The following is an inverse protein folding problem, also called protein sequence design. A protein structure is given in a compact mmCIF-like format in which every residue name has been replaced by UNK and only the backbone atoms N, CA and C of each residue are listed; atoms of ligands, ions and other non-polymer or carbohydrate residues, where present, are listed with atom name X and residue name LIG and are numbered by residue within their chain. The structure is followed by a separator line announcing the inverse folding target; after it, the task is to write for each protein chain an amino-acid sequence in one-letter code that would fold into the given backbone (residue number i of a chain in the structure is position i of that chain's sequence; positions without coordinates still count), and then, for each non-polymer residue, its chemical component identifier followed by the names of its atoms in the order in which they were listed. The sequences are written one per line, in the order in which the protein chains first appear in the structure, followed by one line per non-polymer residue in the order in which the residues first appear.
data_IF_411923471787
#
_entry.id   IF_411923471787
#
_cell.length_a   1.000
_cell.length_b   1.000
_cell.length_c   1.000
_cell.angle_alpha   90.00
_cell.angle_beta   90.00
_cell.angle_gamma   90.00
#
_symmetry.space_group_name_H-M   'P 1'
#
loop_
_entity.id
_entity.type
_entity.pdbx_description
1 polymer ?
#
# COMPACT_ATOMS: atom_id res chain seq x y z
N UNK A 1 -13.44 -59.31 10.30
CA UNK A 1 -13.94 -58.42 9.24
C UNK A 1 -13.78 -56.97 9.93
N UNK A 2 -12.27 -56.31 9.16
CA UNK A 2 -12.42 -55.52 8.36
C UNK A 2 -14.08 -54.78 8.33
N UNK A 3 -13.96 -53.32 8.24
CA UNK A 3 -13.17 -51.90 7.43
C UNK A 3 -13.50 -50.70 8.40
N UNK A 4 -11.67 -50.02 7.88
CA UNK A 4 -12.00 -48.45 8.07
C UNK A 4 -13.36 -47.80 7.81
N UNK A 5 -13.87 -46.62 8.17
CA UNK A 5 -14.61 -45.33 7.64
C UNK A 5 -13.51 -44.28 8.06
N UNK A 6 -12.78 -43.57 7.49
CA UNK A 6 -12.53 -42.56 7.70
C UNK A 6 -13.96 -40.98 7.28
N UNK A 7 -13.82 -39.96 8.43
CA UNK A 7 -14.62 -38.88 8.22
C UNK A 7 -13.55 -38.03 7.05
N UNK A 8 -14.78 -37.58 6.14
CA UNK A 8 -14.18 -37.04 5.28
C UNK A 8 -13.51 -35.59 5.06
N UNK A 9 -12.38 -34.94 4.43
CA UNK A 9 -11.75 -33.67 4.56
C UNK A 9 -13.01 -32.52 4.06
N UNK A 10 -13.49 -31.72 5.09
CA UNK A 10 -14.53 -30.52 4.71
C UNK A 10 -14.90 -30.48 5.62
N UNK A 11 -14.24 -29.30 6.01
CA UNK A 11 -14.24 -29.15 7.67
C UNK A 11 -13.60 -27.52 6.40
N UNK A 12 -14.81 -26.59 5.96
CA UNK A 12 -14.61 -25.45 5.98
C UNK A 12 -14.55 -24.39 6.69
N UNK A 13 -13.20 -23.88 7.14
CA UNK A 13 -12.32 -23.11 7.78
C UNK A 13 -12.68 -21.81 7.41
N UNK A 14 -14.00 -21.00 8.35
CA UNK A 14 -15.04 -19.93 8.35
C UNK A 14 -13.70 -18.92 8.41
N UNK A 15 -13.01 -18.26 8.15
CA UNK A 15 -12.23 -16.64 7.65
C UNK A 15 -13.35 -15.89 8.80
N UNK A 16 -12.33 -15.28 9.76
CA UNK A 16 -12.81 -14.61 10.50
C UNK A 16 -13.54 -13.36 9.74
N UNK A 17 -14.28 -12.89 9.89
CA UNK A 17 -15.47 -11.82 9.57
C UNK A 17 -14.77 -10.42 9.85
N UNK A 18 -14.20 -9.80 8.77
CA UNK A 18 -13.78 -8.68 9.40
C UNK A 18 -14.60 -7.29 9.73
N UNK A 19 -15.25 -7.06 11.19
CA UNK A 19 -16.30 -6.20 11.13
C UNK A 19 -15.47 -4.91 11.62
N UNK A 20 -15.54 -3.66 11.16
CA UNK A 20 -14.99 -2.78 11.37
C UNK A 20 -15.63 -1.79 13.06
N UNK A 21 -14.54 -1.23 13.90
CA UNK A 21 -15.25 -1.18 14.83
C UNK A 21 -16.17 -0.28 14.89
N UNK A 22 -17.27 0.03 15.60
CA UNK A 22 -18.55 0.18 15.75
C UNK A 22 -18.55 1.66 16.56
N UNK A 23 -18.54 3.15 16.07
CA UNK A 23 -18.60 4.03 16.95
C UNK A 23 -20.00 4.33 17.61
N UNK A 24 -20.41 3.80 18.79
CA UNK A 24 -20.60 4.73 20.00
C UNK A 24 -20.28 4.42 21.09
N UNK A 25 -20.79 5.84 22.09
CA UNK A 25 -20.43 5.48 23.41
C UNK A 25 -20.27 4.48 24.40
N UNK A 26 -20.98 3.67 23.94
CA UNK A 26 -21.27 2.20 25.12
C UNK A 26 -20.02 1.72 25.44
N UNK A 27 -19.12 1.60 24.56
CA UNK A 27 -17.73 0.68 24.90
C UNK A 27 -16.34 1.37 26.16
N UNK A 28 -17.18 2.50 26.60
CA UNK A 28 -16.02 3.26 27.22
C UNK A 28 -16.45 2.77 28.63
N UNK A 29 -17.39 1.59 29.20
CA UNK A 29 -17.07 1.42 30.37
C UNK A 29 -17.85 0.13 30.80
N UNK A 30 -17.87 -0.63 30.33
CA UNK A 30 -18.16 -2.44 30.76
C UNK A 30 -16.79 -2.81 30.67
N UNK A 31 -16.16 -2.33 31.48
CA UNK A 31 -14.75 -3.24 32.43
C UNK A 31 -15.94 -4.01 32.73
N UNK A 32 -16.42 -5.27 32.36
CA UNK A 32 -16.51 -6.68 33.26
C UNK A 32 -16.08 -7.49 32.30
N UNK A 33 -14.56 -7.93 32.85
CA UNK A 33 -13.81 -9.63 32.41
C UNK A 33 -13.17 -9.42 31.13
N UNK A 34 -12.02 -8.79 31.58
CA UNK A 34 -10.62 -9.54 30.60
C UNK A 34 -10.93 -9.79 29.15
N UNK A 35 -10.74 -8.54 28.54
CA UNK A 35 -11.62 -8.15 27.46
C UNK A 35 -9.98 -7.27 26.83
N UNK A 36 -9.24 -7.87 25.92
CA UNK A 36 -8.03 -7.19 25.77
C UNK A 36 -8.60 -5.88 24.65
N UNK A 37 -8.06 -4.51 25.29
CA UNK A 37 -8.01 -3.40 25.43
C UNK A 37 -7.88 -3.27 23.79
N UNK A 38 -8.46 -3.20 22.52
CA UNK A 38 -8.37 -3.28 21.36
C UNK A 38 -7.61 -1.53 20.98
N UNK A 39 -5.88 -1.78 20.97
CA UNK A 39 -5.46 -0.10 20.76
C UNK A 39 -5.57 -0.22 19.20
N UNK A 40 -6.28 0.78 18.40
CA UNK A 40 -6.05 0.73 17.33
C UNK A 40 -4.79 1.24 16.75
N UNK A 41 -4.50 0.85 15.47
CA UNK A 41 -3.04 1.05 15.04
C UNK A 41 -3.13 1.52 13.56
N UNK A 42 -4.33 1.91 13.58
CA UNK A 42 -4.76 2.76 12.18
C UNK A 42 -5.71 3.58 12.25
N UNK A 43 -6.22 4.56 11.28
CA UNK A 43 -6.83 5.19 10.87
C UNK A 43 -7.91 5.26 9.91
N UNK A 44 -9.01 5.79 10.43
CA UNK A 44 -10.35 5.68 9.35
C UNK A 44 -10.36 6.89 8.16
N UNK A 45 -10.29 7.31 7.05
CA UNK A 45 -10.56 8.08 6.34
C UNK A 45 -10.82 7.76 4.95
N UNK A 46 -11.57 8.74 4.32
CA UNK A 46 -11.63 8.80 2.92
C UNK A 46 -10.81 9.09 1.58
N UNK A 47 -10.68 8.86 0.52
CA UNK A 47 -9.77 8.88 -0.12
C UNK A 47 -10.58 9.62 -1.44
N UNK A 48 -9.96 10.65 -2.32
CA UNK A 48 -10.98 10.98 -3.58
C UNK A 48 -10.80 9.97 -4.39
N UNK A 49 -11.28 9.86 -5.34
CA UNK A 49 -11.82 9.20 -6.52
C UNK A 49 -10.47 9.19 -7.61
N UNK A 50 -9.97 8.20 -8.19
CA UNK A 50 -8.78 8.57 -9.04
C UNK A 50 -9.51 8.09 -10.44
N UNK A 51 -10.39 7.44 -10.38
CA UNK A 51 -11.25 6.98 -12.36
C UNK A 51 -10.80 5.30 -11.89
N UNK A 52 -10.73 5.28 -13.13
CA UNK A 52 -10.79 3.62 -14.05
C UNK A 52 -9.21 3.53 -13.81
N UNK A 53 -9.13 1.91 -12.80
CA UNK A 53 -7.56 1.41 -13.02
C UNK A 53 -7.64 0.83 -14.58
N UNK A 54 -8.25 0.99 -15.64
CA UNK A 54 -7.77 0.75 -16.88
C UNK A 54 -6.89 1.98 -17.64
N UNK A 55 -7.40 3.42 -17.36
CA UNK A 55 -7.08 4.40 -17.34
C UNK A 55 -5.78 5.11 -16.61
N UNK A 56 -5.62 4.30 -15.19
CA UNK A 56 -4.67 4.84 -14.44
C UNK A 56 -3.47 3.95 -14.37
N UNK A 57 -3.42 2.62 -14.74
CA UNK A 57 -2.76 1.36 -14.79
C UNK A 57 -1.63 1.77 -15.85
N UNK A 58 -2.07 2.14 -17.29
CA UNK A 58 -1.08 2.76 -18.40
C UNK A 58 -0.62 3.80 -17.82
N UNK A 59 -1.03 4.59 -17.43
CA UNK A 59 0.04 5.84 -16.99
C UNK A 59 0.75 5.50 -15.98
N UNK A 60 0.75 4.68 -15.05
CA UNK A 60 2.00 4.19 -13.84
C UNK A 60 2.97 3.40 -14.64
N UNK A 61 2.59 2.57 -15.89
CA UNK A 61 3.36 2.05 -16.79
C UNK A 61 4.29 2.69 -17.53
N UNK A 62 4.25 3.95 -18.09
CA UNK A 62 4.81 4.62 -18.83
C UNK A 62 5.91 5.23 -17.41
N UNK A 63 5.18 5.86 -16.93
CA UNK A 63 5.96 6.50 -15.93
C UNK A 63 7.18 5.65 -15.21
N UNK A 64 7.19 4.67 -15.11
CA UNK A 64 7.78 3.20 -14.49
C UNK A 64 9.16 3.27 -15.64
N UNK A 65 8.48 3.54 -16.70
CA UNK A 65 9.49 3.13 -18.17
C UNK A 65 10.09 4.50 -18.43
N UNK A 66 9.55 5.41 -17.90
CA UNK A 66 10.48 6.59 -18.51
C UNK A 66 11.67 6.68 -16.96
N UNK A 67 11.07 6.23 -16.00
CA UNK A 67 12.03 6.24 -14.96
C UNK A 67 13.28 5.62 -15.15
N UNK A 68 13.07 4.43 -15.95
CA UNK A 68 13.52 3.48 -16.48
C UNK A 68 14.69 3.73 -17.37
N UNK A 69 14.30 4.66 -18.37
CA UNK A 69 15.03 5.40 -19.65
C UNK A 69 16.08 6.38 -18.86
N UNK A 70 15.53 6.98 -18.15
CA UNK A 70 16.40 8.39 -16.95
C UNK A 70 17.54 7.80 -16.22
N UNK A 71 17.41 6.31 -15.61
CA UNK A 71 18.58 6.01 -14.80
C UNK A 71 19.07 5.13 -15.86
N UNK A 72 19.09 4.73 -17.60
CA UNK A 72 19.66 3.70 -18.30
C UNK A 72 19.87 2.64 -18.34
N UNK A 73 18.81 2.24 -17.75
CA UNK A 73 18.18 0.70 -17.72
C UNK A 73 17.29 0.10 -18.65
N UNK A 74 17.03 -1.59 -18.88
CA UNK A 74 15.85 -1.61 -19.55
C UNK A 74 15.29 -2.70 -19.14
N UNK A 75 15.58 -3.18 -17.85
CA UNK A 75 14.68 -4.27 -17.06
C UNK A 75 14.80 -4.32 -15.60
N UNK A 76 13.81 -4.86 -14.80
CA UNK A 76 14.09 -5.33 -13.57
C UNK A 76 15.59 -6.06 -13.27
N UNK A 77 15.79 -6.80 -14.01
CA UNK A 77 16.85 -7.90 -13.48
C UNK A 77 18.32 -6.54 -13.70
N UNK A 78 18.32 -6.41 -14.54
CA UNK A 78 19.32 -5.16 -15.52
C UNK A 78 19.51 -3.90 -14.30
N UNK A 79 18.94 -3.49 -13.90
CA UNK A 79 18.61 -2.42 -12.49
C UNK A 79 19.17 -3.04 -10.89
N UNK A 80 18.74 -4.46 -10.77
CA UNK A 80 19.00 -5.05 -10.04
C UNK A 80 20.27 -5.08 -10.22
N UNK A 81 21.33 -5.46 -11.18
CA UNK A 81 22.79 -6.62 -11.64
C UNK A 81 23.36 -4.78 -11.73
N UNK A 82 22.97 -3.95 -11.87
CA UNK A 82 23.43 -2.16 -12.05
C UNK A 82 23.66 -1.41 -10.56
N UNK A 83 22.94 -2.04 -9.85
CA UNK A 83 22.69 -1.63 -8.07
C UNK A 83 23.93 -2.26 -7.60
N UNK A 84 23.86 -3.58 -7.64
CA UNK A 84 24.64 -4.23 -6.98
C UNK A 84 26.03 -4.35 -7.51
N UNK A 85 26.53 -3.98 -8.95
CA UNK A 85 27.65 -4.09 -9.44
C UNK A 85 28.41 -2.06 -9.06
N UNK A 86 27.09 -1.42 -8.60
CA UNK A 86 27.42 -0.09 -7.83
C UNK A 86 27.58 0.77 -9.09
N UNK A 87 26.64 0.95 -10.16
CA UNK A 87 27.03 1.27 -11.80
C UNK A 87 26.13 2.97 -11.28
N UNK A 88 24.79 2.09 -10.21
CA UNK A 88 23.51 2.64 -9.68
C UNK A 88 24.42 3.72 -8.90
N UNK A 89 23.93 5.46 -8.78
CA UNK A 89 24.21 6.28 -7.86
C UNK A 89 23.07 6.38 -7.20
N UNK A 90 23.13 7.00 -6.22
CA UNK A 90 21.81 7.62 -5.41
C UNK A 90 22.59 9.05 -4.65
N UNK A 91 21.68 9.80 -4.56
CA UNK A 91 21.85 11.32 -3.60
C UNK A 91 21.44 11.40 -2.47
N UNK A 92 21.38 11.86 -1.55
CA UNK A 92 20.71 12.06 -0.04
C UNK A 92 20.28 13.00 -0.28
N UNK A 93 19.05 13.89 -0.59
CA UNK A 93 18.36 15.00 -0.65
C UNK A 93 18.30 15.67 1.30
N UNK A 94 18.57 16.82 0.99
CA UNK A 94 18.06 17.22 2.13
C UNK A 94 16.39 17.97 2.34
N UNK A 95 15.75 17.69 3.62
CA UNK A 95 14.20 18.75 3.62
C UNK A 95 14.01 19.88 2.64
N UNK A 96 15.03 20.65 2.70
CA UNK A 96 15.09 21.79 2.02
C UNK A 96 14.97 21.19 0.30
N UNK A 97 15.63 20.75 -0.02
CA UNK A 97 16.28 20.01 -1.50
C UNK A 97 14.87 19.36 -2.09
N UNK A 98 14.47 19.14 -1.10
CA UNK A 98 12.96 17.63 -1.55
C UNK A 98 11.68 19.14 -1.73
N UNK A 99 11.72 19.71 -0.93
CA UNK A 99 10.73 21.17 -0.90
C UNK A 99 10.71 21.51 -1.95
N UNK A 100 12.45 22.03 -2.60
CA UNK A 100 12.33 22.73 -3.81
C UNK A 100 12.15 21.41 -5.16
N UNK A 101 12.54 20.35 -4.94
CA UNK A 101 12.21 19.37 -5.88
C UNK A 101 10.59 19.33 -6.39
N UNK A 102 10.05 20.04 -5.48
CA UNK A 102 8.16 19.76 -5.57
C UNK A 102 8.11 20.75 -6.81
N UNK A 103 6.67 21.22 -6.78
CA UNK A 103 5.75 22.19 -7.30
C UNK A 103 6.41 23.34 -5.99
N UNK A 104 6.64 24.47 -6.36
CA UNK A 104 6.59 25.93 -5.12
C UNK A 104 7.13 26.84 -6.02
N UNK A 105 6.75 28.16 -5.30
CA UNK A 105 6.61 29.36 -5.74
C UNK A 105 5.37 29.83 -6.63
N UNK A 106 3.81 29.36 -6.83
CA UNK A 106 2.93 29.70 -7.60
C UNK A 106 1.50 29.94 -6.57
N UNK A 107 1.56 31.28 -7.50
CA UNK A 107 0.19 31.95 -6.72
C UNK A 107 -1.44 31.06 -6.75
N UNK A 108 -1.37 30.12 -7.43
CA UNK A 108 -2.08 28.83 -7.86
C UNK A 108 -1.87 28.03 -8.61
N UNK A 109 -1.91 26.76 -8.28
CA UNK A 109 -1.37 25.32 -8.97
C UNK A 109 -2.93 24.30 -8.37
N UNK A 110 -2.83 23.27 -10.06
CA UNK A 110 -3.85 22.64 -9.50
C UNK A 110 -3.02 21.46 -10.46
N UNK A 111 -2.67 20.47 -9.42
CA UNK A 111 -2.23 18.66 -10.10
C UNK A 111 -3.54 18.18 -11.16
N UNK A 112 -3.17 18.09 -11.96
CA UNK A 112 -3.81 16.76 -12.59
C UNK A 112 -2.91 15.39 -13.18
N UNK A 113 -3.48 14.62 -12.59
CA UNK A 113 -2.87 13.36 -12.68
C UNK A 113 -4.02 12.71 -13.60
N UNK A 114 -3.74 12.66 -14.73
CA UNK A 114 -4.63 11.82 -15.07
C UNK A 114 -6.28 12.94 -15.94
#
# INVERSE_FOLDING_TARGET
ASTSGLPLPGAKRSLPEWTPASTSRAQRYLNENDQPRLVAQGVTGSVVDKGALTNYLPYLYQGICQGFQDIGVRSIPDLHRALYAGQTRFERRTPAAQKEGGVHNLHAYQMEML
#
